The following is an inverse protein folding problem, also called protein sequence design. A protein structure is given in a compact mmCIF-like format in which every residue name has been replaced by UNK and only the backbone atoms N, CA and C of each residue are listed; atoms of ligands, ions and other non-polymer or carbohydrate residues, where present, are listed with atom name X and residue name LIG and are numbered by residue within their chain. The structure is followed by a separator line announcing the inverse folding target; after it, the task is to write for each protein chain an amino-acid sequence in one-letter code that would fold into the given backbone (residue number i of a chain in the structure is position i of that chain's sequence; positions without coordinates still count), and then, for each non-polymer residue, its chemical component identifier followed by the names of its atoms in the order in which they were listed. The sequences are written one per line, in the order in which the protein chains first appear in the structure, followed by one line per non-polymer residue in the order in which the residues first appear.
data_IF_120201304565
#
_entry.id   IF_120201304565
#
_cell.length_a   1.000
_cell.length_b   1.000
_cell.length_c   1.000
_cell.angle_alpha   90.00
_cell.angle_beta   90.00
_cell.angle_gamma   90.00
#
_symmetry.space_group_name_H-M   'P 1'
#
loop_
_entity.id
_entity.type
_entity.pdbx_description
1 polymer ?
#
# COMPACT_ATOMS: atom_id res chain seq x y z
N UNK A 1 -0.62 -12.45 -19.99
CA UNK A 1 -2.05 -11.32 -19.40
C UNK A 1 -2.79 -11.25 -20.48
N UNK A 2 -4.19 -11.74 -20.49
CA UNK A 2 -5.14 -11.38 -21.44
C UNK A 2 -6.39 -10.90 -21.32
N UNK A 3 -6.06 -9.57 -22.47
CA UNK A 3 -7.57 -8.19 -22.50
C UNK A 3 -8.45 -8.86 -23.31
N UNK A 4 -9.96 -8.94 -22.13
CA UNK A 4 -11.09 -9.25 -22.80
C UNK A 4 -12.12 -7.82 -22.68
N UNK A 5 -12.38 -7.12 -24.11
CA UNK A 5 -13.35 -6.71 -23.89
C UNK A 5 -14.66 -7.12 -23.46
N UNK A 6 -15.30 -6.06 -22.87
CA UNK A 6 -16.81 -6.75 -21.65
C UNK A 6 -17.54 -5.53 -21.48
N UNK A 7 -18.83 -5.77 -22.22
CA UNK A 7 -19.87 -4.65 -21.92
C UNK A 7 -20.43 -4.86 -20.71
N UNK A 8 -20.02 -3.32 -20.20
CA UNK A 8 -20.84 -3.11 -18.89
C UNK A 8 -21.50 -2.02 -18.82
N UNK A 9 -23.40 -2.18 -18.64
CA UNK A 9 -23.78 -1.02 -18.72
C UNK A 9 -23.72 -0.02 -19.56
N UNK A 10 -23.80 -0.49 -20.74
CA UNK A 10 -23.55 0.04 -22.12
C UNK A 10 -21.99 0.79 -22.41
N UNK A 11 -21.37 0.37 -21.32
CA UNK A 11 -19.74 1.00 -21.77
C UNK A 11 -19.02 -0.39 -21.99
N UNK A 12 -17.72 -0.28 -22.69
CA UNK A 12 -16.61 -1.17 -23.34
C UNK A 12 -15.68 -0.91 -21.92
N UNK A 13 -16.10 -2.14 -21.41
CA UNK A 13 -14.60 -2.06 -20.10
C UNK A 13 -13.73 -3.14 -20.33
N UNK A 14 -12.30 -2.73 -20.24
CA UNK A 14 -11.06 -3.67 -20.68
C UNK A 14 -10.76 -4.02 -19.43
N UNK A 15 -11.04 -5.92 -19.42
CA UNK A 15 -10.58 -6.68 -18.06
C UNK A 15 -9.30 -7.33 -18.65
N UNK A 16 -8.01 -7.21 -17.76
CA UNK A 16 -6.95 -7.53 -17.97
C UNK A 16 -7.00 -8.88 -17.08
N UNK A 17 -7.15 -10.14 -17.60
CA UNK A 17 -7.36 -11.44 -17.03
C UNK A 17 -5.92 -12.54 -16.63
N UNK A 18 -5.66 -12.87 -15.43
CA UNK A 18 -4.55 -13.71 -14.90
C UNK A 18 -4.86 -14.80 -14.42
N UNK A 19 -4.22 -15.39 -14.46
CA UNK A 19 -4.40 -17.16 -14.02
C UNK A 19 -3.61 -17.56 -12.85
N UNK A 20 -3.40 -16.72 -11.94
CA UNK A 20 -2.83 -16.46 -10.80
C UNK A 20 -3.32 -16.81 -9.45
N UNK A 21 -4.72 -16.60 -9.31
CA UNK A 21 -5.40 -17.01 -8.14
C UNK A 21 -5.10 -18.23 -7.95
N UNK A 22 -5.45 -18.65 -6.53
CA UNK A 22 -5.32 -19.65 -5.75
C UNK A 22 -6.51 -20.89 -5.82
N UNK A 23 -7.99 -19.81 -5.01
CA UNK A 23 -9.44 -20.74 -5.29
C UNK A 23 -10.36 -19.64 -5.87
N UNK A 24 -10.50 -18.41 -5.18
CA UNK A 24 -10.80 -17.35 -5.64
C UNK A 24 -10.68 -16.55 -7.08
N UNK A 25 -12.09 -15.92 -7.66
CA UNK A 25 -11.91 -15.00 -8.27
C UNK A 25 -11.44 -13.37 -7.39
N UNK A 26 -10.68 -12.52 -8.39
CA UNK A 26 -10.36 -11.44 -7.16
C UNK A 26 -10.34 -10.63 -8.60
N UNK A 27 -11.25 -9.30 -8.40
CA UNK A 27 -11.11 -8.48 -8.98
C UNK A 27 -10.68 -6.86 -8.10
N UNK A 28 -9.52 -6.35 -9.13
CA UNK A 28 -8.80 -5.05 -8.76
C UNK A 28 -8.94 -3.48 -9.94
N UNK A 29 -10.03 -2.55 -9.05
CA UNK A 29 -9.81 -1.33 -9.93
C UNK A 29 -8.40 -1.21 -10.60
N UNK A 30 -8.30 -1.13 -11.85
CA UNK A 30 -7.18 -0.58 -12.76
C UNK A 30 -7.32 0.51 -13.23
N UNK A 31 -8.27 1.19 -13.59
CA UNK A 31 -8.62 2.58 -14.45
C UNK A 31 -10.04 3.02 -14.55
N UNK A 32 -10.60 4.13 -15.10
CA UNK A 32 -11.95 4.33 -15.53
C UNK A 32 -12.65 3.77 -16.23
N UNK A 33 -11.83 2.71 -16.76
CA UNK A 33 -12.25 2.16 -18.16
C UNK A 33 -11.67 0.27 -17.84
N UNK A 34 -11.25 0.00 -16.97
CA UNK A 34 -10.51 -1.22 -17.20
C UNK A 34 -10.32 -1.98 -15.52
N UNK A 35 -10.46 -3.22 -15.46
CA UNK A 35 -10.35 -4.19 -14.23
C UNK A 35 -9.70 -5.02 -14.28
N UNK A 36 -8.55 -5.26 -13.45
CA UNK A 36 -7.69 -6.65 -12.79
C UNK A 36 -8.28 -7.56 -12.88
N UNK A 37 -8.62 -8.69 -13.20
CA UNK A 37 -9.20 -9.87 -12.73
C UNK A 37 -8.32 -11.42 -12.83
N UNK A 38 -7.86 -11.84 -11.62
CA UNK A 38 -7.03 -13.01 -11.80
C UNK A 38 -8.10 -14.15 -10.92
N UNK A 39 -7.94 -15.10 -11.59
CA UNK A 39 -8.79 -16.46 -11.56
C UNK A 39 -8.09 -17.32 -11.91
N UNK A 40 -8.40 -18.24 -10.89
CA UNK A 40 -7.68 -19.72 -10.75
C UNK A 40 -7.32 -20.70 -12.26
N UNK A 41 -6.46 -20.86 -12.56
CA UNK A 41 -5.94 -22.01 -13.78
C UNK A 41 -7.16 -22.52 -14.60
N UNK A 42 -7.50 -23.65 -13.40
CA UNK A 42 -8.80 -24.66 -13.99
C UNK A 42 -10.17 -23.82 -14.21
N UNK A 43 -10.37 -22.61 -14.16
CA UNK A 43 -11.40 -22.39 -14.49
C UNK A 43 -11.48 -21.75 -15.64
N UNK A 44 -12.57 -22.45 -16.37
CA UNK A 44 -13.26 -22.71 -17.63
C UNK A 44 -13.65 -21.18 -18.19
N UNK A 45 -13.41 -21.31 -19.51
CA UNK A 45 -14.03 -19.67 -20.04
C UNK A 45 -15.29 -19.49 -20.18
N UNK A 46 -16.04 -20.88 -20.10
CA UNK A 46 -17.94 -20.42 -20.09
C UNK A 46 -17.84 -19.88 -18.41
N UNK A 47 -17.55 -20.53 -17.25
CA UNK A 47 -17.90 -20.39 -15.94
C UNK A 47 -17.10 -19.26 -15.58
N UNK A 48 -16.00 -18.33 -16.45
CA UNK A 48 -15.43 -17.10 -15.96
C UNK A 48 -17.21 -16.44 -16.60
N UNK A 49 -17.71 -16.26 -17.94
CA UNK A 49 -18.42 -15.56 -18.67
C UNK A 49 -19.94 -15.80 -18.13
N UNK A 50 -20.30 -16.61 -17.32
CA UNK A 50 -20.93 -17.30 -16.43
C UNK A 50 -21.13 -16.24 -14.88
N UNK A 51 -19.85 -16.06 -14.24
CA UNK A 51 -19.72 -15.34 -13.45
C UNK A 51 -19.58 -13.81 -13.02
N UNK A 52 -19.18 -13.50 -14.76
CA UNK A 52 -18.64 -11.91 -15.11
C UNK A 52 -20.23 -11.61 -15.23
N UNK A 53 -21.37 -11.80 -15.82
CA UNK A 53 -22.45 -11.74 -15.64
C UNK A 53 -23.46 -11.63 -14.81
N UNK A 54 -23.64 -12.97 -13.67
CA UNK A 54 -23.78 -12.76 -12.58
C UNK A 54 -23.28 -11.85 -11.21
N UNK A 55 -21.97 -10.72 -11.77
CA UNK A 55 -21.46 -10.26 -11.12
C UNK A 55 -20.98 -8.95 -11.38
N UNK A 56 -21.86 -8.53 -12.56
CA UNK A 56 -22.20 -6.92 -12.89
C UNK A 56 -22.32 -5.83 -12.43
N UNK A 57 -22.82 -6.04 -11.04
CA UNK A 57 -22.96 -5.13 -10.07
C UNK A 57 -22.05 -4.82 -9.23
N UNK A 58 -21.09 -5.92 -9.14
CA UNK A 58 -19.97 -5.71 -8.66
C UNK A 58 -18.46 -4.99 -9.60
N UNK A 59 -18.66 -5.49 -10.73
CA UNK A 59 -17.83 -4.87 -11.10
C UNK A 59 -18.26 -3.32 -12.24
N UNK A 60 -19.52 -3.13 -12.21
CA UNK A 60 -19.90 -1.46 -11.78
C UNK A 60 -19.21 -0.50 -10.92
N UNK A 61 -19.08 -1.42 -9.56
CA UNK A 61 -18.93 -0.51 -8.25
C UNK A 61 -17.43 -0.64 -8.30
N UNK A 62 -16.59 -1.91 -8.21
CA UNK A 62 -15.35 -1.55 -8.72
C UNK A 62 -15.16 -0.48 -9.71
N UNK A 63 -14.99 0.17 -10.88
CA UNK A 63 -14.89 0.47 -11.97
C UNK A 63 -15.49 1.94 -11.13
N UNK A 64 -16.59 2.26 -10.07
CA UNK A 64 -16.62 3.67 -9.63
C UNK A 64 -15.70 4.10 -9.09
N UNK A 65 -15.46 3.15 -8.00
CA UNK A 65 -14.28 2.96 -7.08
C UNK A 65 -12.69 3.66 -7.81
N UNK A 66 -12.19 2.80 -9.05
CA UNK A 66 -11.47 3.68 -9.69
C UNK A 66 -12.10 4.69 -10.55
N UNK A 67 -12.68 5.10 -10.86
CA UNK A 67 -13.54 6.66 -11.28
C UNK A 67 -12.99 7.91 -10.25
N UNK A 68 -13.17 7.23 -9.05
CA UNK A 68 -13.26 8.24 -8.27
C UNK A 68 -12.10 8.33 -7.76
N UNK A 69 -10.85 7.28 -8.00
CA UNK A 69 -9.45 7.58 -7.51
C UNK A 69 -8.28 7.90 -8.99
N UNK A 70 -8.19 9.19 -8.57
CA UNK A 70 -7.37 10.07 -9.88
C UNK A 70 -5.78 8.60 -10.29
N UNK A 71 -5.99 8.33 -11.42
CA UNK A 71 -4.41 7.52 -11.96
C UNK A 71 -3.33 8.13 -11.63
N UNK A 72 -2.36 7.39 -10.73
CA UNK A 72 -1.06 7.64 -10.12
C UNK A 72 0.00 7.98 -11.63
N UNK A 73 0.35 8.87 -11.52
CA UNK A 73 0.62 9.62 -12.59
C UNK A 73 2.21 8.58 -12.70
N UNK A 74 2.53 7.37 -13.64
CA UNK A 74 3.59 6.73 -13.98
C UNK A 74 4.73 7.33 -14.51
N UNK A 75 5.60 7.95 -13.63
CA UNK A 75 7.17 8.39 -14.49
C UNK A 75 6.59 10.15 -14.54
N UNK A 76 6.30 10.95 -13.71
CA UNK A 76 5.98 12.58 -13.29
C UNK A 76 6.26 12.79 -11.99
N UNK A 77 7.39 13.13 -11.69
CA UNK A 77 7.46 14.09 -10.32
C UNK A 77 5.63 14.62 -9.62
N UNK A 78 5.31 14.06 -8.80
CA UNK A 78 4.57 15.05 -8.75
C UNK A 78 4.19 16.41 -7.93
N UNK A 79 3.77 16.76 -7.77
CA UNK A 79 3.10 18.38 -7.19
C UNK A 79 3.85 18.27 -5.42
N UNK A 80 3.60 17.07 -5.14
CA UNK A 80 3.93 16.94 -3.28
C UNK A 80 3.98 15.39 -3.47
N UNK A 81 4.16 15.23 -2.40
CA UNK A 81 4.39 13.59 -1.42
C UNK A 81 3.62 13.46 0.28
N UNK A 82 3.48 12.49 0.57
CA UNK A 82 3.40 12.84 1.70
C UNK A 82 4.33 12.51 2.18
N UNK A 83 4.87 13.37 3.80
CA UNK A 83 5.87 13.33 4.57
C UNK A 83 5.60 13.53 6.07
N UNK A 84 5.79 12.18 6.55
CA UNK A 84 5.51 12.09 8.40
C UNK A 84 3.84 13.27 8.35
N UNK A 85 2.88 12.04 7.81
CA UNK A 85 1.51 12.71 7.43
C UNK A 85 1.22 14.31 7.23
N UNK A 86 2.36 15.12 6.27
CA UNK A 86 2.22 16.12 6.00
C UNK A 86 2.20 15.70 4.62
N UNK A 87 1.55 17.13 3.76
CA UNK A 87 1.41 16.92 2.26
C UNK A 87 2.46 17.96 1.89
N UNK A 88 3.87 17.49 1.62
CA UNK A 88 4.74 18.28 1.16
C UNK A 88 5.25 18.51 -0.09
N UNK A 89 5.29 19.60 -0.50
CA UNK A 89 5.61 20.07 -1.88
C UNK A 89 6.62 19.91 -1.89
N UNK A 90 7.13 19.30 -3.70
CA UNK A 90 8.27 18.75 -3.76
C UNK A 90 9.12 20.39 -5.53
N UNK A 91 10.08 20.82 -5.05
CA UNK A 91 10.74 22.19 -5.60
C UNK A 91 12.34 21.67 -6.06
N UNK A 92 11.84 21.83 -7.16
CA UNK A 92 13.40 21.42 -8.18
C UNK A 92 14.02 23.31 -7.68
N UNK A 93 15.45 22.48 -7.42
CA UNK A 93 16.07 23.64 -6.99
C UNK A 93 17.28 23.38 -7.93
N UNK A 94 18.04 24.17 -8.73
CA UNK A 94 18.81 24.36 -9.64
C UNK A 94 20.07 24.41 -9.37
N UNK A 95 21.27 23.80 -9.05
CA UNK A 95 21.87 23.41 -8.55
C UNK A 95 22.52 23.00 -6.80
N UNK A 96 21.71 22.49 -6.53
CA UNK A 96 21.11 21.38 -5.32
C UNK A 96 21.94 20.29 -5.52
N UNK A 97 23.28 19.60 -5.10
CA UNK A 97 23.50 18.57 -5.04
C UNK A 97 22.91 17.11 -4.48
N UNK A 98 21.99 17.59 -3.69
CA UNK A 98 21.47 16.54 -2.67
C UNK A 98 19.67 16.90 -2.31
N UNK A 99 18.87 15.85 -1.96
CA UNK A 99 17.49 15.85 -1.56
C UNK A 99 17.74 16.52 -0.22
N UNK A 100 16.57 18.32 -0.02
CA UNK A 100 16.51 18.12 1.62
C UNK A 100 15.59 18.36 1.95
N UNK A 101 15.18 18.56 2.89
CA UNK A 101 13.68 19.01 3.47
C UNK A 101 14.00 20.28 4.36
N UNK A 102 13.61 21.34 4.35
CA UNK A 102 13.50 22.23 5.04
C UNK A 102 12.27 22.55 6.08
N UNK A 103 11.55 21.72 6.70
CA UNK A 103 10.18 22.67 7.39
C UNK A 103 8.73 22.69 6.40
N UNK A 104 9.06 23.08 5.65
CA UNK A 104 8.22 23.33 4.34
C UNK A 104 7.59 22.27 3.61
N UNK A 105 9.06 22.34 2.74
CA UNK A 105 8.97 21.49 1.56
C UNK A 105 10.57 20.66 0.80
N UNK A 106 10.49 19.57 0.39
CA UNK A 106 11.49 18.88 -0.29
C UNK A 106 12.10 19.72 -1.96
N UNK A 107 13.41 19.81 -1.43
CA UNK A 107 13.86 20.15 -2.40
C UNK A 107 14.92 19.52 -3.49
N UNK A 108 14.44 19.08 -4.53
CA UNK A 108 15.56 18.22 -5.21
C UNK A 108 16.06 18.97 -6.36
N UNK A 109 17.49 18.17 -6.72
CA UNK A 109 18.29 18.33 -8.15
C UNK A 109 17.89 18.88 -9.24
N UNK A 110 16.76 17.58 -9.26
CA UNK A 110 15.63 17.70 -10.45
C UNK A 110 14.87 16.93 -10.42
N UNK A 111 14.22 16.43 -11.55
CA UNK A 111 12.48 16.16 -11.91
C UNK A 111 12.63 14.33 -11.31
N UNK A 112 13.96 14.08 -11.72
CA UNK A 112 14.05 12.18 -11.07
C UNK A 112 13.19 11.51 -9.64
N UNK A 113 12.44 10.97 -10.38
CA UNK A 113 11.79 9.96 -9.69
C UNK A 113 12.92 9.17 -8.86
N UNK A 114 13.82 8.29 -9.25
CA UNK A 114 14.37 6.89 -8.66
C UNK A 114 15.24 8.31 -7.58
N UNK A 115 15.66 8.47 -7.93
CA UNK A 115 16.70 9.37 -6.54
C UNK A 115 15.59 9.71 -5.34
N UNK A 116 14.63 10.77 -5.54
CA UNK A 116 14.06 10.52 -4.88
C UNK A 116 13.22 9.17 -4.23
N UNK A 117 12.85 8.60 -4.61
CA UNK A 117 12.58 7.03 -4.25
C UNK A 117 13.63 6.54 -3.35
N UNK A 118 14.96 6.40 -3.89
CA UNK A 118 15.87 6.06 -2.72
C UNK A 118 16.21 6.17 -1.69
N UNK A 119 16.46 8.02 -1.76
CA UNK A 119 16.47 9.04 -0.94
C UNK A 119 15.20 8.80 0.52
N UNK A 120 13.49 8.18 -0.30
CA UNK A 120 12.94 7.99 1.06
C UNK A 120 12.85 6.52 1.44
N UNK A 121 13.71 5.90 0.43
CA UNK A 121 13.84 4.30 1.54
C UNK A 121 14.79 4.23 2.10
N UNK A 122 15.73 5.31 2.24
CA UNK A 122 17.03 5.95 3.47
C UNK A 122 16.44 6.43 4.19
N UNK A 123 15.29 7.14 4.40
CA UNK A 123 15.02 8.00 5.41
C UNK A 123 14.04 7.37 5.95
N UNK A 124 13.08 6.41 5.46
CA UNK A 124 12.55 5.11 5.77
C UNK A 124 13.18 3.76 6.55
N UNK A 125 14.12 3.80 6.13
CA UNK A 125 15.42 2.88 6.84
C UNK A 125 16.10 3.61 8.40
N UNK A 126 16.36 4.39 8.37
CA UNK A 126 16.71 5.31 9.96
C UNK A 126 15.53 5.65 10.58
N UNK A 127 14.04 6.01 10.34
CA UNK A 127 13.34 5.92 10.86
C UNK A 127 12.32 4.92 11.81
N UNK A 128 11.94 4.37 10.46
CA UNK A 128 10.75 3.30 10.67
C UNK A 128 11.76 1.72 11.30
N UNK A 129 12.94 1.77 10.84
CA UNK A 129 13.45 0.52 11.78
C UNK A 129 13.79 0.79 13.21
N UNK A 130 14.28 1.82 13.43
CA UNK A 130 14.85 2.03 15.17
C UNK A 130 13.25 1.90 15.97
N UNK A 131 12.64 2.40 15.52
CA UNK A 131 10.67 2.24 15.99
C UNK A 131 10.38 1.04 15.88
N UNK A 132 10.27 0.50 15.01
CA UNK A 132 10.12 -0.97 14.94
C UNK A 132 10.47 -1.86 16.60
N UNK A 133 12.34 -1.73 16.04
CA UNK A 133 13.05 -2.28 17.27
C UNK A 133 12.69 -1.94 19.09
N UNK A 134 12.40 -0.71 19.19
CA UNK A 134 11.68 -0.02 19.95
C UNK A 134 10.59 -0.51 20.99
N UNK A 135 9.53 -0.45 20.09
CA UNK A 135 8.37 -1.06 20.17
C UNK A 135 8.30 -2.72 20.19
N UNK A 136 9.41 -3.51 19.40
CA UNK A 136 9.34 -5.30 19.79
C UNK A 136 10.29 -4.83 21.10
N UNK A 137 11.06 -4.64 21.48
CA UNK A 137 12.18 -4.62 23.29
C UNK A 137 11.04 -4.17 23.86
N UNK A 138 9.86 -3.26 24.11
CA UNK A 138 9.33 -2.76 24.60
C UNK A 138 8.18 -4.03 25.01
N UNK A 139 7.56 -4.66 23.91
CA UNK A 139 7.25 -5.66 24.55
C UNK A 139 7.99 -7.28 24.38
N UNK A 140 8.85 -7.37 24.73
CA UNK A 140 10.10 -7.91 25.45
C UNK A 140 9.27 -9.27 24.04
N UNK A 141 9.98 -8.89 22.48
CA UNK A 141 9.79 -9.52 21.45
C UNK A 141 11.17 -9.25 20.73
N UNK A 142 11.12 -10.75 19.93
CA UNK A 142 13.17 -10.52 19.19
C UNK A 142 12.11 -11.20 17.69
N UNK A 143 12.02 -10.16 17.16
CA UNK A 143 11.97 -10.84 15.96
C UNK A 143 12.97 -11.30 14.77
N UNK A 144 12.73 -12.32 13.83
CA UNK A 144 14.17 -13.18 13.84
C UNK A 144 15.23 -12.11 13.03
N UNK A 145 14.22 -10.81 12.12
CA UNK A 145 15.13 -9.86 11.72
C UNK A 145 13.90 -8.78 11.09
N UNK A 146 14.75 -7.35 11.14
CA UNK A 146 13.58 -6.38 10.59
C UNK A 146 14.19 -5.78 9.29
N UNK A 147 13.41 -5.45 8.67
CA UNK A 147 13.59 -5.06 7.28
C UNK A 147 12.56 -4.27 6.39
N UNK A 148 13.07 -3.23 5.72
CA UNK A 148 11.97 -2.75 4.56
C UNK A 148 11.31 -3.38 3.40
N UNK A 149 10.23 -3.51 2.88
CA UNK A 149 9.62 -3.48 1.83
C UNK A 149 9.36 -3.39 0.51
N UNK A 150 9.21 -2.98 -0.26
CA UNK A 150 8.55 -2.67 -1.71
C UNK A 150 7.43 -3.47 -2.12
N UNK A 151 7.05 -4.09 -1.39
CA UNK A 151 5.30 -4.41 -1.44
C UNK A 151 4.41 -3.46 -2.14
N UNK A 152 3.64 -3.63 -2.80
CA UNK A 152 2.34 -2.97 -2.98
C UNK A 152 1.01 -3.42 -2.68
N UNK A 153 0.85 -4.40 -2.30
CA UNK A 153 -0.31 -4.97 -1.35
C UNK A 153 -0.77 -5.02 0.23
N UNK A 154 0.57 -4.39 1.19
CA UNK A 154 0.42 -4.53 2.27
C UNK A 154 1.29 -3.09 3.01
N UNK A 155 1.05 -2.76 3.89
CA UNK A 155 2.22 -2.13 5.29
C UNK A 155 3.06 -2.83 5.92
N UNK A 156 3.03 -3.67 6.13
CA UNK A 156 3.42 -4.55 7.01
C UNK A 156 3.75 -6.13 6.70
N UNK A 157 4.66 -7.11 7.32
CA UNK A 157 4.58 -8.05 7.24
C UNK A 157 5.17 -9.00 7.93
N UNK A 158 4.57 -9.50 9.09
CA UNK A 158 5.60 -10.19 9.81
C UNK A 158 5.56 -12.14 9.73
N UNK A 159 6.57 -12.49 9.81
CA UNK A 159 7.11 -14.27 9.49
C UNK A 159 7.92 -14.46 10.61
N UNK A 160 7.27 -15.51 10.71
CA UNK A 160 8.26 -16.16 12.27
C UNK A 160 9.68 -16.56 11.66
N UNK A 161 10.25 -17.21 10.23
CA UNK A 161 11.41 -17.49 10.11
C UNK A 161 12.43 -16.00 9.44
N UNK A 162 11.94 -15.32 9.07
CA UNK A 162 12.47 -13.93 8.76
C UNK A 162 12.10 -12.70 9.59
N UNK A 163 11.03 -12.85 10.35
CA UNK A 163 11.00 -11.65 10.82
C UNK A 163 9.63 -10.35 10.35
N UNK A 164 10.23 -9.45 11.04
CA UNK A 164 8.70 -8.29 10.58
C UNK A 164 9.75 -7.23 9.11
N UNK A 165 8.83 -7.03 8.15
CA UNK A 165 9.16 -6.17 7.28
C UNK A 165 8.05 -5.17 7.30
N UNK A 166 8.42 -3.58 7.43
CA UNK A 166 7.28 -2.66 7.17
C UNK A 166 7.48 -2.20 5.66
N UNK A 167 6.56 -1.96 4.66
CA UNK A 167 6.56 -1.17 3.92
C UNK A 167 7.30 0.53 3.88
N UNK A 168 8.36 0.98 2.58
CA UNK A 168 9.52 1.83 3.16
C UNK A 168 8.05 3.26 2.98
N UNK A 169 7.05 3.20 2.06
CA UNK A 169 6.20 4.06 2.21
C UNK A 169 5.56 4.50 3.40
N UNK A 170 5.26 3.98 4.42
CA UNK A 170 4.90 4.64 5.79
C UNK A 170 5.53 5.68 6.38
N UNK A 171 6.91 5.63 5.60
CA UNK A 171 7.61 7.02 5.74
C UNK A 171 6.74 8.24 6.05
N UNK A 172 5.72 8.15 5.26
CA UNK A 172 5.11 9.60 4.27
C UNK A 172 4.34 10.05 5.48
N UNK A 173 3.73 8.48 5.98
CA UNK A 173 2.16 8.37 7.25
C UNK A 173 2.88 9.52 8.47
N UNK A 174 1.50 9.68 9.35
CA UNK A 174 1.76 10.27 10.36
C UNK A 174 2.48 9.25 11.39
N UNK A 175 3.10 9.89 12.24
CA UNK A 175 3.93 8.51 13.07
C UNK A 175 3.11 7.42 14.11
N UNK A 176 1.73 8.44 14.26
CA UNK A 176 0.68 7.26 15.00
C UNK A 176 0.23 6.12 14.16
N UNK A 177 0.10 6.35 12.91
CA UNK A 177 -0.22 5.57 11.83
C UNK A 177 0.99 4.43 11.40
N UNK A 178 2.27 4.75 11.50
CA UNK A 178 3.93 4.01 11.75
C UNK A 178 3.92 3.13 12.71
N UNK A 179 3.33 4.04 14.42
CA UNK A 179 3.44 3.23 15.60
C UNK A 179 2.19 2.04 15.80
N UNK A 180 1.29 2.45 14.66
CA UNK A 180 0.35 1.74 14.58
C UNK A 180 0.68 -0.02 13.82
N UNK A 181 0.99 0.32 12.45
CA UNK A 181 1.61 -0.95 11.54
C UNK A 181 3.15 -1.29 12.30
N UNK A 182 3.52 -0.80 13.13
CA UNK A 182 4.78 -1.30 14.11
C UNK A 182 4.24 -2.55 14.89
N UNK A 183 2.84 -2.64 15.63
CA UNK A 183 2.70 -2.75 16.62
C UNK A 183 1.65 -3.89 16.29
N UNK A 184 1.22 -3.11 15.16
CA UNK A 184 0.23 -4.64 14.63
C UNK A 184 0.89 -5.55 14.11
N UNK A 185 2.09 -5.42 13.41
CA UNK A 185 3.43 -6.75 13.39
C UNK A 185 3.52 -7.03 14.28
N UNK A 186 4.13 -6.74 15.45
CA UNK A 186 4.54 -7.07 16.62
C UNK A 186 3.65 -8.10 17.28
N UNK A 187 2.11 -7.70 17.02
CA UNK A 187 0.86 -8.41 17.50
C UNK A 187 0.83 -9.76 17.15
N UNK A 188 0.93 -9.99 15.69
CA UNK A 188 1.60 -11.58 15.17
C UNK A 188 2.66 -12.30 15.37
N UNK A 189 3.31 -12.03 15.76
CA UNK A 189 4.07 -12.83 16.77
C UNK A 189 3.84 -13.61 18.07
N UNK A 190 2.88 -13.36 18.61
CA UNK A 190 1.63 -13.24 19.51
C UNK A 190 1.00 -14.23 19.14
N UNK A 191 -0.27 -13.72 18.05
CA UNK A 191 -1.62 -14.46 17.67
C UNK A 191 -1.20 -14.11 15.90
N UNK A 192 -1.38 -15.44 15.44
CA UNK A 192 -1.04 -15.37 13.73
C UNK A 192 -2.13 -14.46 12.82
N UNK A 193 -3.62 -14.82 13.85
CA UNK A 193 -4.85 -13.99 13.15
C UNK A 193 -5.34 -12.97 13.46
N UNK A 194 -6.10 -12.68 13.10
CA UNK A 194 -6.71 -10.89 13.40
C UNK A 194 -7.90 -11.79 14.44
N UNK A 195 -7.53 -12.69 15.78
CA UNK A 195 -8.53 -13.10 16.28
C UNK A 195 -9.32 -12.03 17.28
N UNK A 196 -10.22 -11.76 17.86
CA UNK A 196 -10.49 -11.41 19.04
C UNK A 196 -9.11 -10.89 20.15
N UNK A 197 -8.34 -12.22 20.00
CA UNK A 197 -7.28 -11.54 21.50
C UNK A 197 -6.21 -11.20 20.95
N UNK A 198 -5.72 -10.87 18.95
CA UNK A 198 -4.73 -10.18 18.45
C UNK A 198 -5.38 -8.79 18.78
N UNK A 199 -6.59 -8.63 18.30
CA UNK A 199 -7.16 -6.59 18.56
C UNK A 199 -7.59 -6.45 19.98
N UNK A 200 -7.60 -7.40 20.64
CA UNK A 200 -6.85 -6.74 22.45
C UNK A 200 -5.97 -6.55 23.04
N UNK A 201 -5.38 -7.43 21.89
CA UNK A 201 -3.78 -6.79 22.02
C UNK A 201 -3.25 -5.53 21.44
N UNK A 202 -3.62 -5.15 19.85
CA UNK A 202 -3.26 -4.42 19.74
C UNK A 202 -4.00 -2.66 20.27
N UNK A 203 -5.32 -3.10 20.47
CA UNK A 203 -6.06 -1.67 21.49
C UNK A 203 -5.33 -1.99 23.07
N UNK A 204 -4.85 -2.89 23.96
CA UNK A 204 -3.64 -2.43 25.14
C UNK A 204 -2.95 -1.68 24.25
N UNK A 205 -1.92 -1.85 23.75
CA UNK A 205 -0.67 -1.35 23.40
C UNK A 205 -0.95 0.01 22.29
N UNK A 206 -2.25 -0.07 21.17
CA UNK A 206 -2.22 1.19 20.11
C UNK A 206 -3.46 1.44 20.46
N UNK A 207 -4.30 2.32 21.20
CA UNK A 207 -5.71 2.39 21.86
C UNK A 207 -5.96 3.60 20.58
N UNK A 208 -5.39 4.23 20.04
CA UNK A 208 -6.15 4.97 18.87
C UNK A 208 -6.02 4.03 17.59
N UNK A 209 -5.57 2.92 17.45
CA UNK A 209 -5.20 1.90 15.95
C UNK A 209 -6.82 2.28 15.14
N UNK A 210 -7.78 2.94 15.53
CA UNK A 210 -8.56 2.79 14.65
C UNK A 210 -8.74 4.11 13.98
N UNK A 211 -8.17 5.10 14.40
CA UNK A 211 -7.98 5.79 13.86
C UNK A 211 -6.68 6.39 12.60
N UNK A 212 -6.00 5.30 13.17
CA UNK A 212 -4.52 4.69 12.72
C UNK A 212 -4.90 4.16 11.03
N UNK A 213 -5.81 2.96 11.23
CA UNK A 213 -6.78 2.29 10.03
C UNK A 213 -7.82 3.18 9.14
N UNK A 214 -8.01 3.90 9.68
CA UNK A 214 -9.28 4.89 9.22
C UNK A 214 -8.45 5.97 8.10
N UNK A 215 -7.13 6.41 8.38
CA UNK A 215 -6.13 7.75 7.79
C UNK A 215 -5.41 6.22 6.74
N UNK A 216 -5.14 5.53 6.90
CA UNK A 216 -4.57 4.35 5.82
C UNK A 216 -5.75 3.81 4.84
N UNK A 217 -6.46 3.75 5.04
CA UNK A 217 -7.90 3.19 4.72
C UNK A 217 -7.98 4.69 3.46
N UNK A 218 -8.17 5.97 3.97
CA UNK A 218 -8.15 7.43 3.42
C UNK A 218 -7.30 7.68 2.25
N UNK A 219 -5.90 7.80 2.83
CA UNK A 219 -4.75 8.08 2.59
C UNK A 219 -3.82 7.09 1.92
N UNK A 220 -4.14 6.01 2.33
CA UNK A 220 -2.60 4.92 1.94
C UNK A 220 -2.33 4.85 0.38
N UNK A 221 -3.55 5.04 -0.15
CA UNK A 221 -3.31 4.89 -1.81
C UNK A 221 -2.48 5.99 -2.15
N UNK A 222 -2.24 7.07 -1.44
CA UNK A 222 -2.00 8.56 -1.99
C UNK A 222 0.22 8.34 -2.16
N UNK A 223 -0.26 7.30 -0.92
CA UNK A 223 1.27 6.83 -0.41
C UNK A 223 1.93 5.57 -1.35
N UNK A 224 1.32 5.74 -2.17
CA UNK A 224 1.69 4.98 -3.50
C UNK A 224 2.23 5.90 -5.07
N UNK A 225 2.50 7.29 -4.98
CA UNK A 225 1.70 8.07 -5.93
C UNK A 225 3.55 8.25 -6.40
N UNK A 226 4.53 7.59 -6.10
CA UNK A 226 5.91 7.85 -6.67
C UNK A 226 6.07 6.12 -6.94
N UNK A 227 5.21 4.94 -6.94
CA UNK A 227 5.09 3.67 -7.60
C UNK A 227 5.18 2.76 -6.27
#
# INVERSE_FOLDING_TARGET
MQALVYPLSGNAVTLHINRRAKKNIIVLPHSKSSLHISIPPWLSQSRLQQWLRANEPLLAQMLAKAACTPPIPQNTLPEWIWWHGRKTPLVIQSGATQIRYNESSLHLPDAAIAPLQQWLWQQAGQHLLPKLATHAHAWQKQPAGIALTRAKTFWGVCRHRTGIRLNWRLIGAPETVQDYVCLHEIAHMTHADHSPQFWQLVQHYCPAYPTAQHWLKQHGRELFILG
#
